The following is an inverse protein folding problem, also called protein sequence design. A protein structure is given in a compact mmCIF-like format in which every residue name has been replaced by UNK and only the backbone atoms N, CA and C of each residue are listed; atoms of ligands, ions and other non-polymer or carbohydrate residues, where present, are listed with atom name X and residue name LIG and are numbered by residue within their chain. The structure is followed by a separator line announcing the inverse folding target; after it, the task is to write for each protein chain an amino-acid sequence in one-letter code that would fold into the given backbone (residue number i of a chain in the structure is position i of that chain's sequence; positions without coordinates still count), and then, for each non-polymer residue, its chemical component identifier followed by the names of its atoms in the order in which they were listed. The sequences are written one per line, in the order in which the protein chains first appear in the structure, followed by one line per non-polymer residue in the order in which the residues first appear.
data_IF_197000277882
#
_entry.id   IF_197000277882
#
_cell.length_a   1.000
_cell.length_b   1.000
_cell.length_c   1.000
_cell.angle_alpha   90.00
_cell.angle_beta   90.00
_cell.angle_gamma   90.00
#
_symmetry.space_group_name_H-M   'P 1'
#
loop_
_entity.id
_entity.type
_entity.pdbx_description
1 polymer ?
#
# COMPACT_ATOMS: atom_id res chain seq x y z
N UNK A 1 25.03 -54.23 -21.24
CA UNK A 1 24.16 -53.67 -22.35
C UNK A 1 22.87 -53.85 -22.59
N UNK A 2 21.73 -54.00 -21.12
CA UNK A 2 20.67 -53.90 -20.38
C UNK A 2 20.11 -52.57 -20.18
N UNK A 3 21.04 -51.46 -20.00
CA UNK A 3 20.15 -50.58 -18.80
C UNK A 3 19.84 -49.47 -20.70
N UNK A 4 20.43 -49.72 -21.83
CA UNK A 4 20.20 -48.47 -22.68
C UNK A 4 18.71 -49.61 -23.32
N UNK A 5 18.23 -50.54 -23.39
CA UNK A 5 17.13 -51.41 -23.92
C UNK A 5 16.17 -50.66 -23.34
N UNK A 6 15.92 -50.98 -21.77
CA UNK A 6 14.78 -50.44 -20.83
C UNK A 6 14.76 -48.78 -20.89
N UNK A 7 15.80 -47.85 -21.20
CA UNK A 7 15.51 -46.68 -20.97
C UNK A 7 15.15 -46.28 -22.43
N UNK A 8 15.30 -46.96 -23.47
CA UNK A 8 14.63 -47.02 -24.89
C UNK A 8 13.20 -47.36 -24.84
N UNK A 9 12.61 -48.03 -23.93
CA UNK A 9 11.80 -49.00 -23.79
C UNK A 9 10.67 -47.95 -23.05
N UNK A 10 11.42 -47.07 -21.99
CA UNK A 10 10.39 -46.54 -21.52
C UNK A 10 10.32 -44.91 -21.87
N UNK A 11 11.13 -44.20 -22.65
CA UNK A 11 11.27 -43.59 -23.70
C UNK A 11 10.29 -43.33 -24.60
N UNK A 12 10.15 -44.26 -25.33
CA UNK A 12 8.65 -44.85 -26.28
C UNK A 12 7.52 -45.10 -25.71
N UNK A 13 7.54 -45.75 -24.91
CA UNK A 13 6.17 -45.77 -23.74
C UNK A 13 5.96 -44.44 -23.70
N UNK A 14 6.65 -43.51 -23.05
CA UNK A 14 6.32 -41.89 -22.97
C UNK A 14 5.77 -41.37 -24.13
N UNK A 15 6.67 -41.59 -25.03
CA UNK A 15 6.16 -41.11 -26.16
C UNK A 15 4.36 -41.26 -27.00
N UNK A 16 4.10 -42.98 -26.58
CA UNK A 16 2.63 -43.22 -26.73
C UNK A 16 1.87 -42.48 -26.04
N UNK A 17 2.40 -42.49 -24.20
CA UNK A 17 1.41 -41.99 -23.64
C UNK A 17 1.05 -40.64 -24.19
N UNK A 18 2.01 -39.59 -24.61
CA UNK A 18 1.83 -38.38 -24.89
C UNK A 18 0.87 -37.99 -26.68
N UNK A 19 1.00 -39.32 -27.05
CA UNK A 19 0.56 -39.12 -28.56
C UNK A 19 1.37 -38.56 -29.51
N UNK A 20 2.92 -38.50 -29.63
CA UNK A 20 3.62 -37.66 -29.96
C UNK A 20 4.53 -38.34 -31.56
N UNK A 21 4.03 -39.41 -32.09
CA UNK A 21 4.49 -40.45 -32.73
C UNK A 21 5.01 -39.99 -34.05
N UNK A 22 4.87 -38.70 -34.64
CA UNK A 22 5.37 -38.30 -35.88
C UNK A 22 6.08 -36.96 -35.70
N UNK A 23 7.17 -36.64 -36.60
CA UNK A 23 7.81 -35.78 -36.72
C UNK A 23 7.49 -34.83 -36.20
N UNK A 24 6.08 -34.25 -37.10
CA UNK A 24 5.26 -32.70 -36.66
C UNK A 24 4.65 -32.49 -36.14
N UNK A 25 4.10 -34.06 -34.81
CA UNK A 25 3.55 -33.51 -33.58
C UNK A 25 4.26 -33.42 -32.58
N UNK A 26 6.06 -33.90 -32.67
CA UNK A 26 6.92 -33.72 -32.08
C UNK A 26 7.22 -32.14 -31.60
N UNK A 27 7.41 -31.43 -33.46
CA UNK A 27 7.49 -30.43 -33.40
C UNK A 27 6.63 -29.21 -32.91
N UNK A 28 5.55 -29.63 -33.01
CA UNK A 28 4.28 -29.16 -32.50
C UNK A 28 3.94 -28.81 -30.67
N UNK A 29 4.64 -29.90 -29.88
CA UNK A 29 4.87 -30.32 -28.62
C UNK A 29 6.32 -29.49 -28.25
N UNK A 30 7.12 -29.57 -29.50
CA UNK A 30 8.68 -28.57 -28.95
C UNK A 30 8.34 -27.19 -29.19
N UNK A 31 7.11 -26.70 -30.02
CA UNK A 31 6.80 -25.38 -30.14
C UNK A 31 5.85 -24.71 -29.03
N UNK A 32 4.81 -25.54 -28.66
CA UNK A 32 4.19 -25.32 -27.91
C UNK A 32 4.68 -25.37 -26.02
N UNK A 33 5.48 -26.09 -25.99
CA UNK A 33 6.90 -26.55 -24.81
C UNK A 33 7.62 -25.05 -25.09
N UNK A 34 7.60 -24.67 -25.72
CA UNK A 34 8.28 -22.87 -26.29
C UNK A 34 7.43 -21.83 -26.31
N UNK A 35 6.51 -21.79 -24.92
CA UNK A 35 5.71 -21.14 -24.11
C UNK A 35 6.70 -20.02 -23.61
N UNK A 36 7.00 -18.90 -24.89
CA UNK A 36 7.58 -17.81 -24.60
C UNK A 36 8.35 -17.94 -23.23
N UNK A 37 9.87 -17.97 -22.94
CA UNK A 37 10.71 -18.03 -22.10
C UNK A 37 10.86 -16.13 -21.11
N UNK A 38 10.56 -15.66 -22.32
CA UNK A 38 10.28 -14.20 -21.95
C UNK A 38 9.15 -14.21 -20.47
N UNK A 39 7.64 -14.89 -21.21
CA UNK A 39 6.83 -15.10 -20.42
C UNK A 39 6.94 -15.25 -18.99
N UNK A 40 7.48 -16.75 -18.72
CA UNK A 40 7.86 -16.85 -18.18
C UNK A 40 8.82 -16.66 -17.11
N UNK A 41 9.97 -16.02 -16.96
CA UNK A 41 10.42 -14.98 -16.75
C UNK A 41 9.85 -13.63 -16.02
N UNK A 42 9.09 -13.17 -17.04
CA UNK A 42 8.16 -12.03 -16.32
C UNK A 42 7.04 -12.40 -15.44
N UNK A 43 6.26 -13.86 -15.54
CA UNK A 43 5.98 -14.41 -14.27
C UNK A 43 6.30 -14.48 -13.10
N UNK A 44 7.76 -14.85 -13.41
CA UNK A 44 8.43 -15.13 -12.09
C UNK A 44 9.10 -13.51 -11.43
N UNK A 45 9.26 -12.57 -12.08
CA UNK A 45 9.30 -10.95 -11.82
C UNK A 45 8.34 -9.95 -11.22
N UNK A 46 7.13 -10.95 -11.43
CA UNK A 46 5.64 -10.35 -10.49
C UNK A 46 5.54 -11.24 -10.13
N UNK A 47 6.23 -12.30 -9.30
CA UNK A 47 5.98 -13.16 -8.26
C UNK A 47 6.81 -12.47 -7.21
N UNK A 48 7.92 -11.51 -7.53
CA UNK A 48 8.97 -11.11 -6.77
C UNK A 48 8.22 -9.90 -6.59
N UNK A 49 7.59 -9.05 -6.87
CA UNK A 49 6.63 -7.50 -6.32
C UNK A 49 5.77 -8.10 -5.44
N UNK A 50 6.00 -8.95 -4.78
CA UNK A 50 5.67 -8.78 -3.23
C UNK A 50 5.81 -7.45 -2.42
N UNK A 51 5.09 -6.32 -2.90
CA UNK A 51 5.38 -5.15 -2.21
C UNK A 51 4.59 -5.74 -0.62
N UNK A 52 5.15 -5.32 0.42
CA UNK A 52 5.20 -4.94 1.98
C UNK A 52 4.47 -3.36 1.51
N UNK A 53 2.89 -3.79 0.75
CA UNK A 53 1.87 -2.63 1.19
C UNK A 53 1.93 -2.18 2.85
N UNK A 54 2.72 -1.53 3.53
CA UNK A 54 2.17 -0.51 4.87
C UNK A 54 0.75 -0.38 5.10
N UNK A 55 -0.45 -0.19 5.08
CA UNK A 55 -1.36 0.28 5.15
C UNK A 55 -1.52 1.11 6.53
N UNK A 56 -1.46 2.34 6.27
CA UNK A 56 -1.15 3.20 7.27
C UNK A 56 -3.22 3.26 7.30
N UNK A 57 -3.65 3.36 8.56
CA UNK A 57 -5.13 2.99 8.44
C UNK A 57 -5.31 4.79 9.32
N UNK A 58 -5.58 5.94 8.43
CA UNK A 58 -5.28 6.99 9.28
C UNK A 58 -7.02 7.12 10.23
N UNK A 59 -6.78 6.69 11.00
CA UNK A 59 -7.93 6.89 12.03
C UNK A 59 -8.57 8.73 11.67
N UNK A 60 -9.31 8.45 11.48
CA UNK A 60 -10.41 10.43 11.35
C UNK A 60 -10.67 10.99 12.87
N UNK A 61 -10.29 10.23 14.00
CA UNK A 61 -10.51 10.17 15.14
C UNK A 61 -9.51 11.38 15.92
N UNK A 62 -9.77 12.61 15.98
CA UNK A 62 -9.14 13.74 16.20
C UNK A 62 -8.93 13.14 17.64
N UNK A 63 -8.03 13.14 18.36
CA UNK A 63 -7.60 13.02 19.17
C UNK A 63 -8.13 13.88 20.62
N UNK A 64 -8.94 13.37 21.70
CA UNK A 64 -9.55 13.78 22.94
C UNK A 64 -9.06 14.89 23.61
N UNK A 65 -7.56 14.79 23.12
CA UNK A 65 -6.99 15.86 23.86
C UNK A 65 -6.42 17.25 22.61
N UNK A 66 -6.53 16.84 21.91
CA UNK A 66 -6.47 17.79 20.92
C UNK A 66 -7.66 18.51 20.68
N UNK A 67 -9.07 17.84 21.07
CA UNK A 67 -10.29 18.72 20.93
C UNK A 67 -10.04 19.44 22.13
N UNK A 68 -9.70 18.98 23.08
CA UNK A 68 -10.00 20.09 24.10
C UNK A 68 -8.89 21.44 24.15
N UNK A 69 -7.64 21.10 23.91
CA UNK A 69 -6.91 22.19 23.60
C UNK A 69 -7.12 23.79 22.74
N UNK A 70 -8.40 22.95 21.45
CA UNK A 70 -9.04 23.34 20.48
C UNK A 70 -9.96 24.60 21.46
N UNK A 71 -10.57 23.65 22.11
CA UNK A 71 -11.95 24.43 22.86
C UNK A 71 -11.10 25.26 23.68
N UNK A 72 -10.02 25.21 24.76
CA UNK A 72 -9.39 26.19 25.43
C UNK A 72 -8.96 27.14 24.65
N UNK A 73 -8.65 27.04 23.75
CA UNK A 73 -8.50 28.22 22.63
C UNK A 73 -9.42 29.16 22.26
N UNK A 74 -10.48 28.88 21.87
CA UNK A 74 -11.87 29.39 21.70
C UNK A 74 -12.63 29.89 22.44
N UNK A 75 -12.81 29.23 23.63
CA UNK A 75 -13.30 29.67 25.00
C UNK A 75 -12.48 30.80 26.08
N UNK A 76 -11.40 30.85 25.50
CA UNK A 76 -10.10 31.66 25.92
C UNK A 76 -11.09 33.28 25.95
N UNK A 77 -11.00 33.97 27.04
CA UNK A 77 -11.04 35.70 27.35
C UNK A 77 -10.05 36.64 26.37
N UNK A 78 -8.66 35.74 26.43
CA UNK A 78 -8.14 36.79 25.96
C UNK A 78 -7.74 36.45 24.71
N UNK A 79 -7.56 36.91 23.20
CA UNK A 79 -7.34 37.57 22.12
C UNK A 79 -5.57 36.48 21.41
N UNK A 80 -5.94 34.90 21.41
CA UNK A 80 -4.62 34.25 20.75
C UNK A 80 -4.42 34.46 19.60
N UNK A 81 -3.52 35.17 19.23
CA UNK A 81 -2.38 36.05 18.14
C UNK A 81 -2.14 34.32 17.08
N UNK A 82 -1.94 33.51 17.70
CA UNK A 82 -1.40 32.64 17.14
C UNK A 82 -1.56 30.91 17.57
N UNK A 83 -2.89 30.33 16.99
CA UNK A 83 -3.70 29.32 17.63
C UNK A 83 -3.08 27.66 17.48
N UNK A 84 -2.49 28.19 16.01
CA UNK A 84 -2.19 27.15 15.33
C UNK A 84 -0.72 26.39 15.52
N UNK A 85 0.55 27.43 15.95
CA UNK A 85 1.84 27.35 16.95
C UNK A 85 1.54 26.79 18.14
N UNK A 86 0.34 27.16 18.69
CA UNK A 86 0.59 26.41 20.32
C UNK A 86 -0.50 25.05 20.26
N UNK A 87 -0.46 24.23 19.04
CA UNK A 87 -1.12 23.42 18.73
C UNK A 87 -0.45 22.50 18.23
N UNK A 88 0.80 22.72 17.80
CA UNK A 88 2.06 22.05 17.13
C UNK A 88 2.52 21.58 18.52
N UNK A 89 3.13 20.23 17.82
CA UNK A 89 4.01 19.61 19.48
C UNK A 89 5.51 19.67 18.86
N UNK A 90 6.17 20.53 19.08
CA UNK A 90 7.31 20.66 19.18
C UNK A 90 8.58 19.63 19.03
N UNK A 91 8.12 18.32 19.84
CA UNK A 91 8.99 17.50 19.42
C UNK A 91 8.73 16.37 18.35
N UNK A 92 7.72 16.50 17.79
CA UNK A 92 7.00 15.46 16.78
C UNK A 92 7.74 16.55 15.58
N UNK A 93 7.39 17.70 15.88
CA UNK A 93 8.03 18.55 14.15
C UNK A 93 9.04 18.70 14.11
N UNK A 94 10.09 19.04 15.62
CA UNK A 94 11.10 19.20 15.08
C UNK A 94 11.69 17.73 14.13
N UNK A 95 11.29 16.71 14.45
CA UNK A 95 11.51 15.53 14.08
C UNK A 95 11.40 14.90 12.04
N UNK A 96 10.52 15.59 11.99
CA UNK A 96 10.16 15.81 10.50
C UNK A 96 11.02 16.54 9.41
N UNK A 97 10.82 16.13 8.72
CA UNK A 97 11.73 16.87 7.22
C UNK A 97 10.77 17.77 6.88
N UNK A 98 11.46 18.75 5.69
CA UNK A 98 11.05 19.84 5.50
C UNK A 98 9.24 19.43 5.24
N UNK A 99 9.06 18.59 3.73
CA UNK A 99 7.77 18.72 2.90
C UNK A 99 7.26 18.17 4.31
N UNK A 100 7.43 16.86 5.18
CA UNK A 100 6.32 16.64 6.11
C UNK A 100 6.40 17.74 7.09
N UNK A 101 6.60 18.39 7.58
CA UNK A 101 6.29 19.61 8.62
C UNK A 101 5.57 20.59 7.83
N UNK A 102 5.54 20.99 6.43
CA UNK A 102 4.80 21.53 5.68
C UNK A 102 2.87 20.72 5.86
N UNK A 103 3.29 19.85 5.25
CA UNK A 103 2.01 18.74 5.74
C UNK A 103 1.89 18.41 7.17
N UNK A 104 2.46 19.01 7.73
CA UNK A 104 1.93 18.81 9.36
C UNK A 104 1.11 19.43 10.26
N UNK A 105 2.11 20.82 9.31
CA UNK A 105 1.07 22.19 9.59
C UNK A 105 -0.57 21.95 9.04
N UNK A 106 -0.47 21.74 7.74
CA UNK A 106 -1.76 22.10 6.60
C UNK A 106 -2.93 20.82 7.91
N UNK A 107 -2.31 19.76 8.09
CA UNK A 107 -2.83 18.83 8.48
C UNK A 107 -3.77 19.27 10.15
N UNK A 108 -2.41 20.10 11.08
CA UNK A 108 -3.23 20.87 12.20
C UNK A 108 -4.03 22.02 11.53
N UNK A 109 -4.25 22.99 10.99
CA UNK A 109 -4.77 23.63 10.30
C UNK A 109 -6.34 22.78 10.16
N UNK A 110 -6.14 21.85 9.31
CA UNK A 110 -7.47 21.49 8.84
C UNK A 110 -8.46 20.65 10.11
N UNK A 111 -7.80 20.38 11.10
CA UNK A 111 -8.38 19.85 12.51
C UNK A 111 -9.00 20.83 13.11
N UNK A 112 -8.19 21.99 12.90
CA UNK A 112 -8.08 23.09 14.10
C UNK A 112 -10.40 23.71 13.39
N UNK A 113 -9.90 23.93 12.00
CA UNK A 113 -10.90 24.63 11.25
C UNK A 113 -12.17 23.56 11.34
N UNK A 114 -11.93 22.30 11.25
CA UNK A 114 -13.02 21.62 11.46
C UNK A 114 -13.95 21.71 12.60
N UNK A 115 -12.66 21.58 13.79
CA UNK A 115 -13.66 21.58 15.49
C UNK A 115 -14.17 23.32 15.44
N UNK A 116 -13.13 23.85 15.12
CA UNK A 116 -14.08 25.22 15.33
C UNK A 116 -15.16 25.43 14.59
N UNK A 117 -15.13 25.16 13.50
CA UNK A 117 -16.63 25.02 12.41
C UNK A 117 -17.79 24.39 13.23
N UNK A 118 -17.42 22.72 14.30
CA UNK A 118 -18.54 21.97 15.13
C UNK A 118 -18.98 22.84 16.39
N UNK A 119 -17.89 23.52 16.78
CA UNK A 119 -17.81 24.67 17.99
C UNK A 119 -19.09 25.90 17.67
N UNK A 120 -19.04 26.32 16.56
CA UNK A 120 -19.62 27.68 16.02
C UNK A 120 -21.53 27.02 15.69
N UNK A 121 -21.72 25.63 14.94
CA UNK A 121 -22.42 24.85 14.57
C UNK A 121 -23.02 24.56 16.30
N UNK A 122 -22.58 24.38 16.96
CA UNK A 122 -22.88 23.84 18.58
C UNK A 122 -23.66 25.34 19.54
N UNK A 123 -22.50 26.18 19.28
CA UNK A 123 -23.43 27.90 19.52
C UNK A 123 -24.78 28.02 19.01
N UNK A 124 -24.99 27.98 17.86
CA UNK A 124 -26.22 28.27 16.90
C UNK A 124 -26.94 27.43 17.31
N UNK A 125 -27.07 26.62 17.84
CA UNK A 125 -28.53 25.42 18.17
C UNK A 125 -28.84 25.53 19.74
N UNK A 126 -27.98 26.60 20.39
CA UNK A 126 -27.89 26.56 22.09
C UNK A 126 -28.98 28.24 21.44
N UNK A 127 -28.74 29.46 21.12
CA UNK A 127 -29.28 30.34 21.13
C UNK A 127 -30.39 30.34 20.24
#
# INVERSE_FOLDING_TARGET
MSNNLKSMASIAKERLKRGLYTNAEKIKAKNAMNVNSYFIKNLESLKKLNGQAEFKCITNEIEEEFYDKVYKILNSPIEIYNPIGRLVDQDTYTQLSDIEKQFYILNIVDKYNKIKTEYQQSLSKIG
#
